data_IF_129083095143
#
_entry.id   IF_129083095143
#
_cell.length_a   1.000
_cell.length_b   1.000
_cell.length_c   1.000
_cell.angle_alpha   90.00
_cell.angle_beta   90.00
_cell.angle_gamma   90.00
#
_symmetry.space_group_name_H-M   'P 1'
#
loop_
_entity.id
_entity.type
_entity.pdbx_description
1 polymer ?
#
# COMPACT_ATOMS: atom_id res chain seq x y z
N UNK A 1 1.78 -18.17 4.63
CA UNK A 1 2.03 -18.93 3.54
C UNK A 1 3.59 -18.46 3.01
N UNK A 2 3.21 -17.50 2.31
CA UNK A 2 4.88 -17.55 0.98
C UNK A 2 5.28 -16.37 2.23
N UNK A 3 4.59 -15.27 3.01
CA UNK A 3 5.19 -14.36 4.03
C UNK A 3 4.96 -14.46 5.60
N UNK A 4 5.44 -14.08 6.76
CA UNK A 4 5.04 -13.97 7.77
C UNK A 4 3.82 -13.47 8.50
N UNK A 5 3.56 -12.50 6.99
CA UNK A 5 2.26 -11.12 7.42
C UNK A 5 0.85 -12.03 7.64
N UNK A 6 0.04 -11.67 8.87
CA UNK A 6 -0.99 -12.01 8.84
C UNK A 6 -2.32 -11.43 8.77
N UNK A 7 -2.42 -10.99 7.22
CA UNK A 7 -3.61 -9.86 6.61
C UNK A 7 -5.04 -10.83 7.85
N UNK A 8 -6.07 -9.82 8.00
CA UNK A 8 -7.39 -10.83 8.12
C UNK A 8 -8.30 -11.15 7.15
N UNK A 9 -8.70 -12.32 7.07
CA UNK A 9 -9.27 -12.86 6.28
C UNK A 9 -10.60 -12.33 6.61
N UNK A 10 -11.20 -11.88 5.16
CA UNK A 10 -13.18 -11.64 5.60
C UNK A 10 -13.33 -12.31 3.76
N UNK A 11 -14.39 -12.43 4.22
CA UNK A 11 -15.24 -12.63 2.30
C UNK A 11 -15.91 -11.55 2.09
N UNK A 12 -14.91 -10.01 2.51
CA UNK A 12 -15.92 -9.00 1.55
C UNK A 12 -14.86 -8.61 0.81
N UNK A 13 -15.32 -8.65 -0.38
CA UNK A 13 -15.04 -7.46 -1.67
C UNK A 13 -14.41 -6.07 -1.00
N UNK A 14 -13.39 -6.14 -1.26
CA UNK A 14 -13.08 -4.30 -1.00
C UNK A 14 -12.35 -3.77 -0.03
N UNK A 15 -12.06 -4.70 1.09
CA UNK A 15 -11.91 -3.98 3.11
C UNK A 15 -10.62 -3.71 3.30
N UNK A 16 -9.79 -3.37 2.20
CA UNK A 16 -8.45 -2.89 2.24
C UNK A 16 -7.73 -2.03 1.38
N UNK A 17 -8.32 -0.64 2.20
CA UNK A 17 -7.71 0.67 1.72
C UNK A 17 -6.19 0.74 1.46
N UNK A 18 -5.57 -0.12 1.95
CA UNK A 18 -3.61 0.15 2.22
C UNK A 18 -3.18 -1.36 1.53
N UNK A 19 -2.07 -1.73 1.03
CA UNK A 19 -1.92 -2.52 0.70
C UNK A 19 -0.90 -3.47 1.64
N UNK A 20 -1.87 -5.16 1.79
CA UNK A 20 -0.76 -5.51 3.22
C UNK A 20 0.61 -5.61 2.55
N UNK A 21 1.66 -5.68 2.95
CA UNK A 21 3.56 -5.96 2.94
C UNK A 21 3.55 -7.32 3.50
N UNK A 22 4.06 -7.83 2.94
CA UNK A 22 4.97 -9.05 2.90
C UNK A 22 6.64 -9.42 3.24
N UNK A 23 7.22 -10.15 3.62
CA UNK A 23 8.74 -9.95 3.73
C UNK A 23 8.78 -12.33 2.98
N UNK A 24 8.51 -12.18 1.70
CA UNK A 24 8.55 -13.26 1.04
C UNK A 24 10.88 -13.96 0.86
N UNK A 25 9.97 -14.78 1.75
CA UNK A 25 11.81 -15.54 1.66
C UNK A 25 11.77 -16.40 1.15
N UNK A 26 13.18 -16.51 -0.20
CA UNK A 26 13.41 -17.34 -1.07
C UNK A 26 14.60 -18.22 -1.03
N UNK A 27 15.39 -18.22 -0.35
CA UNK A 27 16.48 -18.73 0.15
C UNK A 27 17.32 -17.87 0.93
N UNK A 28 18.57 -18.53 2.06
CA UNK A 28 19.73 -17.65 2.55
C UNK A 28 20.24 -16.49 1.67
N UNK A 29 19.86 -15.43 2.62
CA UNK A 29 20.31 -14.00 1.98
C UNK A 29 19.27 -13.51 0.54
N UNK A 30 18.00 -14.31 0.31
CA UNK A 30 17.29 -14.06 -0.47
C UNK A 30 16.04 -13.71 -0.42
N UNK A 31 15.65 -12.58 -0.30
CA UNK A 31 14.13 -12.26 -0.19
C UNK A 31 13.45 -11.02 -0.98
N UNK A 32 12.24 -10.79 -1.14
CA UNK A 32 11.59 -9.67 -1.10
C UNK A 32 10.19 -9.27 -0.97
N UNK A 33 9.83 -8.07 -0.82
CA UNK A 33 8.62 -7.53 -0.47
C UNK A 33 7.33 -8.14 -1.56
N UNK A 34 6.45 -8.92 -1.19
CA UNK A 34 4.87 -9.12 -1.72
C UNK A 34 4.13 -7.88 -0.94
N UNK A 35 3.40 -7.13 -2.30
CA UNK A 35 1.75 -6.45 -1.57
C UNK A 35 0.92 -7.60 -1.84
N UNK A 36 0.44 -7.55 -0.94
CA UNK A 36 -1.36 -8.33 -1.08
C UNK A 36 -1.96 -7.00 -2.01
N UNK A 37 -2.48 -7.02 -2.83
CA UNK A 37 -3.49 -5.69 -3.58
C UNK A 37 -4.83 -6.39 -3.81
N UNK A 38 -5.74 -6.18 -3.11
CA UNK A 38 -6.84 -6.76 -3.45
C UNK A 38 -7.35 -6.67 -4.55
N UNK A 39 -8.19 -7.31 -5.65
CA UNK A 39 -8.88 -7.50 -7.13
C UNK A 39 -9.32 -6.07 -7.40
N UNK A 40 -8.56 -5.49 -7.95
CA UNK A 40 -9.21 -3.81 -9.21
C UNK A 40 -10.56 -4.43 -9.45
N UNK A 41 -11.32 -3.29 -8.87
CA UNK A 41 -12.78 -3.27 -9.03
C UNK A 41 -13.17 -2.72 -10.30
N UNK A 42 -14.24 -2.94 -10.92
CA UNK A 42 -14.50 -2.44 -12.56
C UNK A 42 -14.83 -1.47 -12.35
N UNK A 43 -14.37 -0.37 -13.35
CA UNK A 43 -14.86 0.84 -13.27
C UNK A 43 -13.72 2.10 -12.21
N UNK A 44 -12.66 1.43 -11.46
CA UNK A 44 -11.98 2.67 -10.89
C UNK A 44 -11.26 2.91 -11.58
N UNK A 45 -11.34 3.16 -12.89
CA UNK A 45 -10.98 4.51 -13.74
C UNK A 45 -11.51 5.50 -14.05
N UNK A 46 -12.97 5.49 -13.75
CA UNK A 46 -14.17 6.43 -13.88
C UNK A 46 -14.40 7.23 -12.52
N UNK A 47 -13.48 7.17 -11.66
CA UNK A 47 -13.19 8.20 -10.81
C UNK A 47 -13.85 7.87 -9.21
N UNK A 48 -14.82 6.70 -8.88
CA UNK A 48 -15.04 6.93 -8.02
C UNK A 48 -14.12 6.24 -6.71
N UNK A 49 -13.03 7.64 -6.58
CA UNK A 49 -12.64 7.84 -5.34
C UNK A 49 -11.71 6.67 -4.60
N UNK A 50 -11.70 5.59 -4.67
CA UNK A 50 -11.04 4.43 -4.53
C UNK A 50 -10.24 3.71 -5.38
N UNK A 51 -10.02 4.01 -6.63
CA UNK A 51 -9.53 3.11 -7.81
C UNK A 51 -8.03 4.06 -7.77
N UNK A 52 -7.90 5.29 -8.08
CA UNK A 52 -6.98 6.00 -8.24
C UNK A 52 -5.56 5.46 -6.83
N UNK A 53 -6.00 5.80 -5.66
CA UNK A 53 -5.06 5.85 -4.47
C UNK A 53 -4.29 3.75 -4.80
N UNK A 54 -5.43 3.46 -5.08
CA UNK A 54 -5.03 1.75 -5.21
C UNK A 54 -4.61 1.28 -6.31
N UNK A 55 -4.27 2.23 -7.70
CA UNK A 55 -3.36 2.09 -8.68
C UNK A 55 -1.88 3.04 -8.11
N UNK A 56 -2.18 3.61 -7.61
CA UNK A 56 -0.64 4.34 -6.82
C UNK A 56 0.31 3.22 -6.08
N UNK A 57 -0.60 2.58 -5.81
CA UNK A 57 0.20 1.51 -4.75
C UNK A 57 0.86 0.11 -5.63
N UNK A 58 -0.01 -0.34 -7.17
CA UNK A 58 0.95 -0.70 -8.02
C UNK A 58 2.02 0.13 -8.70
N UNK A 59 1.71 1.23 -8.78
CA UNK A 59 2.70 1.69 -9.67
C UNK A 59 4.12 1.75 -9.15
N UNK A 60 4.00 1.34 -7.71
CA UNK A 60 5.19 1.17 -6.66
C UNK A 60 6.03 -0.49 -6.59
N UNK A 61 5.49 -1.56 -7.80
CA UNK A 61 5.52 -2.67 -7.83
C UNK A 61 6.46 -3.00 -8.96
N UNK A 62 7.50 -3.88 -9.03
CA UNK A 62 8.51 -3.85 -9.99
C UNK A 62 8.35 -4.92 -11.43
N UNK A 63 7.78 -5.79 -10.34
CA UNK A 63 6.54 -6.93 -11.02
C UNK A 63 5.09 -7.46 -10.59
N UNK A 64 4.17 -7.77 -11.50
CA UNK A 64 2.91 -7.55 -10.64
C UNK A 64 2.93 -9.17 -11.39
N UNK A 65 2.21 -9.99 -10.18
CA UNK A 65 1.90 -11.24 -10.32
C UNK A 65 0.23 -11.20 -10.10
N UNK A 66 -0.34 -11.48 -11.08
CA UNK A 66 -1.58 -12.26 -11.99
C UNK A 66 -2.53 -12.88 -11.56
N UNK A 67 -3.10 -13.27 -10.01
CA UNK A 67 -3.68 -14.39 -9.29
C UNK A 67 -5.09 -14.38 -10.95
N UNK A 68 -5.66 -15.71 -11.10
CA UNK A 68 -6.94 -15.41 -11.59
C UNK A 68 -7.28 -17.15 -11.23
N UNK A 69 -8.39 -16.75 -10.61
CA UNK A 69 -9.26 -18.03 -10.38
C UNK A 69 -10.01 -18.63 -11.47
N UNK A 70 -9.33 -20.10 -11.81
CA UNK A 70 -9.20 -20.57 -13.11
C UNK A 70 -10.73 -21.60 -12.89
N UNK A 71 -10.89 -22.31 -11.23
CA UNK A 71 -12.70 -23.06 -10.69
C UNK A 71 -13.76 -23.05 -11.47
N UNK A 72 -13.94 -21.69 -11.74
CA UNK A 72 -15.33 -21.19 -12.35
C UNK A 72 -16.40 -21.17 -11.26
N UNK A 73 -15.99 -21.42 -9.85
CA UNK A 73 -16.60 -21.41 -8.61
C UNK A 73 -17.65 -19.98 -8.64
N UNK A 74 -17.29 -19.25 -9.16
CA UNK A 74 -18.08 -17.52 -8.67
C UNK A 74 -18.67 -17.20 -10.37
N UNK A 75 -18.93 -18.39 -11.60
CA UNK A 75 -19.33 -18.01 -12.67
C UNK A 75 -18.65 -17.06 -13.50
N UNK A 76 -17.48 -16.70 -13.14
CA UNK A 76 -16.73 -15.79 -14.21
C UNK A 76 -15.55 -16.59 -14.94
N UNK A 77 -15.79 -15.95 -16.13
CA UNK A 77 -14.43 -16.36 -16.91
C UNK A 77 -13.16 -16.33 -17.04
N UNK A 78 -12.18 -17.02 -16.56
CA UNK A 78 -10.69 -16.37 -16.67
C UNK A 78 -9.82 -16.02 -17.34
N UNK A 79 -10.50 -16.24 -18.26
CA UNK A 79 -9.75 -15.26 -19.64
C UNK A 79 -9.85 -13.82 -19.86
N UNK A 80 -11.38 -13.40 -19.77
CA UNK A 80 -12.30 -12.40 -19.15
C UNK A 80 -11.85 -11.40 -18.02
N UNK A 81 -11.37 -12.39 -17.13
CA UNK A 81 -11.20 -11.65 -15.99
C UNK A 81 -9.91 -11.39 -16.30
N UNK A 82 -8.73 -12.07 -16.75
CA UNK A 82 -7.23 -11.59 -16.95
C UNK A 82 -7.41 -10.69 -17.84
N UNK A 83 -8.01 -10.14 -19.03
CA UNK A 83 -8.41 -8.99 -19.87
C UNK A 83 -8.99 -7.89 -19.23
N UNK A 84 -9.77 -7.85 -18.01
CA UNK A 84 -10.56 -7.19 -17.36
C UNK A 84 -9.74 -5.97 -16.53
N UNK A 85 -8.68 -7.07 -16.05
CA UNK A 85 -7.97 -6.62 -15.04
C UNK A 85 -6.80 -5.58 -15.97
N UNK A 86 -6.25 -5.97 -17.00
CA UNK A 86 -5.31 -5.58 -17.93
C UNK A 86 -5.44 -4.15 -18.50
N UNK A 87 -7.21 -4.32 -18.96
CA UNK A 87 -7.82 -3.04 -19.46
C UNK A 87 -7.72 -1.92 -18.67
N UNK A 88 -7.69 -2.30 -17.10
CA UNK A 88 -8.04 -1.63 -16.25
C UNK A 88 -6.55 -0.72 -15.96
N UNK A 89 -5.60 -2.00 -16.02
CA UNK A 89 -4.27 -1.37 -15.92
C UNK A 89 -3.87 -0.28 -16.83
N UNK A 90 -4.33 -0.67 -18.15
CA UNK A 90 -3.98 0.39 -19.61
C UNK A 90 -4.38 1.33 -19.56
N UNK A 91 -5.95 1.60 -19.12
CA UNK A 91 -6.83 3.08 -19.06
C UNK A 91 -6.20 3.21 -17.29
N UNK A 92 -5.49 2.87 -16.46
CA UNK A 92 -4.57 3.76 -15.53
C UNK A 92 -3.42 4.78 -16.26
N UNK A 93 -2.48 3.75 -16.71
CA UNK A 93 -0.90 4.29 -17.51
C UNK A 93 -0.47 3.39 -17.93
N UNK A 94 -0.03 3.66 -19.08
CA UNK A 94 0.95 3.05 -20.03
C UNK A 94 1.89 2.14 -19.75
N UNK A 95 2.78 3.06 -18.58
CA UNK A 95 4.10 2.34 -17.84
C UNK A 95 3.24 1.42 -17.10
N UNK A 96 2.09 1.47 -16.33
CA UNK A 96 1.89 0.11 -15.52
C UNK A 96 1.51 -0.70 -16.70
N UNK A 97 0.53 -0.48 -17.44
CA UNK A 97 0.41 -1.84 -18.52
C UNK A 97 1.29 -2.51 -19.09
N UNK A 98 3.00 -1.60 -19.14
CA UNK A 98 4.10 -2.39 -19.92
C UNK A 98 4.74 -2.96 -18.89
N UNK A 99 4.00 -2.82 -17.44
CA UNK A 99 5.46 -4.06 -16.42
C UNK A 99 5.23 -5.13 -16.53
N UNK A 100 6.19 -5.68 -16.29
CA UNK A 100 6.65 -7.24 -16.44
C UNK A 100 5.41 -7.93 -15.55
N UNK A 101 4.64 -8.76 -16.32
CA UNK A 101 3.65 -9.84 -15.55
C UNK A 101 4.01 -11.19 -15.69
N UNK A 102 3.99 -12.14 -14.04
CA UNK A 102 3.92 -13.01 -14.52
C UNK A 102 2.23 -13.31 -14.14
N UNK A 103 1.64 -14.84 -14.87
CA UNK A 103 -0.18 -14.73 -14.77
C UNK A 103 0.19 -16.42 -13.41
N UNK A 104 -0.83 -16.93 -12.75
CA UNK A 104 -1.01 -17.50 -11.50
C UNK A 104 -2.13 -18.07 -12.13
N UNK A 105 -2.76 -18.92 -12.50
CA UNK A 105 -3.91 -19.64 -12.19
C UNK A 105 -3.90 -20.48 -11.00
N UNK A 106 -4.95 -19.77 -9.90
CA UNK A 106 -5.35 -20.32 -8.84
C UNK A 106 -6.06 -20.83 -8.39
N UNK A 107 -6.42 -21.90 -7.67
CA UNK A 107 -7.61 -22.91 -7.11
C UNK A 107 -7.83 -23.93 -8.48
N UNK A 108 -6.49 -24.08 -8.43
CA UNK A 108 -6.19 -25.40 -9.05
C UNK A 108 -6.61 -26.43 -8.82
N UNK A 109 -6.74 -27.02 -7.24
CA UNK A 109 -7.29 -27.63 -6.46
C UNK A 109 -8.82 -28.08 -6.58
N UNK A 110 -9.66 -27.18 -7.34
CA UNK A 110 -11.28 -26.90 -7.36
C UNK A 110 -11.70 -27.80 -8.47
N UNK A 111 -10.66 -27.96 -9.79
CA UNK A 111 -11.13 -28.21 -11.25
C UNK A 111 -11.49 -29.90 -11.47
N UNK A 112 -10.69 -30.78 -10.43
CA UNK A 112 -10.38 -32.09 -10.74
C UNK A 112 -10.65 -32.08 -11.81
N UNK A 113 -10.88 -33.19 -13.00
CA UNK A 113 -10.70 -33.41 -13.72
C UNK A 113 -10.57 -32.52 -15.30
N UNK A 114 -11.64 -31.55 -15.17
CA UNK A 114 -11.90 -30.22 -16.03
C UNK A 114 -10.91 -30.03 -16.09
N UNK A 115 -10.05 -29.38 -17.19
CA UNK A 115 -9.13 -28.21 -17.33
C UNK A 115 -9.16 -27.12 -18.25
N UNK A 116 -10.31 -27.50 -18.78
CA UNK A 116 -10.90 -26.41 -19.93
C UNK A 116 -10.29 -24.93 -19.65
N UNK A 117 -10.87 -24.27 -18.22
CA UNK A 117 -10.34 -23.34 -18.26
C UNK A 117 -9.14 -22.67 -18.37
N UNK A 118 -8.32 -23.80 -17.21
CA UNK A 118 -7.07 -23.23 -17.51
C UNK A 118 -6.23 -23.44 -18.80
N UNK A 119 -6.15 -24.81 -19.59
CA UNK A 119 -5.83 -24.42 -20.60
C UNK A 119 -6.22 -23.30 -21.40
N UNK A 120 -7.48 -22.99 -21.40
CA UNK A 120 -7.89 -21.91 -22.12
C UNK A 120 -7.07 -20.52 -22.14
N UNK A 121 -6.96 -20.48 -20.53
CA UNK A 121 -6.51 -19.02 -20.31
C UNK A 121 -4.79 -19.02 -20.21
N UNK A 122 -4.26 -20.59 -19.97
CA UNK A 122 -2.82 -20.36 -20.55
C UNK A 122 -2.65 -20.44 -21.62
N UNK A 123 -2.93 -21.04 -22.74
CA UNK A 123 -3.10 -20.49 -24.71
C UNK A 123 -2.89 -18.98 -24.11
N UNK A 124 -4.47 -18.60 -24.01
CA UNK A 124 -4.12 -16.79 -24.23
C UNK A 124 -3.05 -16.17 -23.90
N UNK A 125 -2.47 -16.39 -22.49
CA UNK A 125 -1.66 -15.87 -21.69
C UNK A 125 -0.28 -16.25 -22.54
N UNK A 126 -0.19 -17.34 -22.82
CA UNK A 126 1.34 -17.55 -23.34
C UNK A 126 1.61 -17.06 -24.89
N UNK A 127 0.54 -17.08 -25.40
CA UNK A 127 0.33 -16.35 -26.83
C UNK A 127 0.70 -14.73 -26.96
N UNK A 128 0.58 -13.85 -25.90
CA UNK A 128 0.98 -12.64 -25.13
C UNK A 128 1.93 -12.62 -24.92
N UNK A 129 3.09 -13.90 -24.57
CA UNK A 129 4.05 -13.69 -24.28
C UNK A 129 4.27 -13.85 -22.71
N UNK A 130 3.26 -13.93 -21.47
CA UNK A 130 3.41 -13.67 -20.23
C UNK A 130 4.11 -15.23 -19.85
N UNK A 131 4.49 -15.40 -18.50
CA UNK A 131 4.83 -16.54 -18.03
C UNK A 131 3.61 -17.19 -16.70
N UNK A 132 3.55 -18.50 -17.06
CA UNK A 132 2.31 -19.12 -16.46
C UNK A 132 2.65 -19.69 -15.68
N UNK A 133 2.12 -20.20 -14.14
CA UNK A 133 2.20 -20.61 -13.39
C UNK A 133 0.49 -21.50 -12.92
N UNK A 134 0.80 -22.71 -12.55
CA UNK A 134 -0.47 -23.52 -11.86
C UNK A 134 -0.35 -23.48 -10.30
N UNK A 135 -1.39 -22.93 -9.32
CA UNK A 135 -1.22 -23.26 -8.34
C UNK A 135 -2.68 -23.55 -7.38
N UNK A 136 -2.71 -23.63 -6.17
CA UNK A 136 -3.66 -23.37 -5.93
C UNK A 136 -2.54 -22.75 -4.11
N UNK A 137 -3.25 -21.81 -3.59
CA UNK A 137 -3.06 -21.23 -2.18
C UNK A 137 -3.63 -22.05 -1.36
N UNK A 138 -4.61 -22.50 -1.22
CA UNK A 138 -5.14 -23.48 -0.19
C UNK A 138 -4.86 -24.48 -0.19
N UNK A 139 -4.29 -25.65 -1.32
CA UNK A 139 -3.42 -26.67 -1.02
C UNK A 139 -1.71 -26.31 -0.99
N UNK A 140 -1.44 -25.30 -1.29
CA UNK A 140 -0.18 -24.85 -0.98
C UNK A 140 0.77 -25.77 -1.96
N UNK A 141 0.17 -25.98 -3.66
CA UNK A 141 0.81 -26.32 -5.04
C UNK A 141 1.19 -25.23 -5.37
N UNK A 142 2.56 -25.85 -6.14
CA UNK A 142 2.92 -24.45 -7.08
C UNK A 142 3.31 -23.09 -6.23
N UNK A 143 2.68 -22.70 -5.00
CA UNK A 143 3.40 -21.63 -4.56
C UNK A 143 4.47 -21.31 -4.89
N UNK A 144 6.01 -22.08 -4.80
CA UNK A 144 7.28 -22.93 -4.52
C UNK A 144 8.03 -22.35 -5.37
N UNK A 145 7.60 -22.64 -6.50
CA UNK A 145 7.82 -22.39 -8.19
C UNK A 145 7.29 -20.86 -8.76
N UNK A 146 6.51 -20.23 -8.27
CA UNK A 146 6.03 -19.17 -8.79
C UNK A 146 6.76 -18.05 -7.83
N UNK A 147 7.20 -18.51 -6.53
CA UNK A 147 8.02 -17.90 -5.60
C UNK A 147 9.49 -17.36 -5.87
N UNK A 148 10.26 -18.38 -6.52
CA UNK A 148 11.19 -18.58 -7.38
C UNK A 148 11.25 -17.98 -9.13
N UNK A 149 10.20 -18.02 -9.62
CA UNK A 149 10.13 -17.24 -10.54
C UNK A 149 9.96 -15.59 -10.93
N UNK A 150 9.26 -15.47 -9.42
CA UNK A 150 9.37 -14.15 -9.33
C UNK A 150 10.76 -13.77 -8.75
N UNK A 151 11.24 -14.05 -7.87
CA UNK A 151 12.73 -14.01 -7.32
C UNK A 151 13.71 -13.88 -8.45
N UNK A 152 13.56 -14.75 -9.89
CA UNK A 152 14.57 -14.54 -10.83
C UNK A 152 14.10 -13.38 -11.44
N UNK A 153 12.83 -13.35 -11.93
CA UNK A 153 12.34 -12.15 -12.53
C UNK A 153 12.98 -10.66 -11.96
N UNK A 154 12.54 -10.41 -10.89
CA UNK A 154 13.26 -9.24 -10.17
C UNK A 154 14.90 -9.25 -10.45
N UNK A 155 15.46 -10.16 -10.26
CA UNK A 155 17.08 -10.08 -10.50
C UNK A 155 17.13 -9.69 -11.93
N UNK A 156 16.26 -9.54 -12.71
CA UNK A 156 16.43 -9.65 -14.09
C UNK A 156 15.80 -7.84 -14.68
N UNK A 157 15.09 -7.15 -13.56
CA UNK A 157 14.18 -6.10 -13.72
C UNK A 157 15.07 -4.91 -13.08
N UNK A 158 15.53 -3.94 -13.88
CA UNK A 158 16.49 -2.65 -13.13
C UNK A 158 15.42 -2.28 -12.02
N UNK A 159 16.47 -1.70 -10.80
CA UNK A 159 15.79 -1.07 -9.52
C UNK A 159 15.00 -0.22 -10.15
N UNK A 160 13.75 -0.08 -9.84
CA UNK A 160 13.05 1.69 -10.11
C UNK A 160 14.31 2.68 -9.74
N UNK A 161 13.88 3.83 -10.57
CA UNK A 161 14.36 5.00 -10.19
C UNK A 161 13.64 5.52 -9.00
N UNK A 162 13.93 6.32 -7.96
CA UNK A 162 13.27 6.65 -7.17
C UNK A 162 11.98 7.89 -8.16
N UNK A 163 10.89 8.14 -7.66
CA UNK A 163 10.04 9.25 -8.24
C UNK A 163 11.24 10.58 -7.72
N UNK A 164 11.31 11.18 -8.53
CA UNK A 164 11.41 12.37 -8.11
C UNK A 164 10.40 13.06 -8.34
N UNK A 165 10.26 13.55 -6.89
CA UNK A 165 8.83 14.82 -6.50
C UNK A 165 8.91 15.71 -7.89
N UNK A 166 8.20 15.57 -8.91
CA UNK A 166 8.06 16.80 -9.70
C UNK A 166 7.86 18.30 -8.47
N UNK A 167 7.36 18.29 -7.58
CA UNK A 167 7.02 19.35 -7.02
C UNK A 167 7.37 18.61 -5.41
N UNK A 168 8.79 19.35 -4.59
CA UNK A 168 9.21 19.13 -3.66
C UNK A 168 8.42 20.40 -2.97
N UNK A 169 6.99 20.56 -1.67
CA UNK A 169 7.28 21.42 -1.19
C UNK A 169 7.79 22.01 -0.21
N UNK A 170 8.02 23.31 -0.83
CA UNK A 170 8.94 24.21 0.66
C UNK A 170 9.32 23.58 1.80
N UNK A 171 10.13 23.29 2.10
CA UNK A 171 10.11 23.41 3.77
C UNK A 171 8.98 24.03 4.19
N UNK A 172 8.67 24.08 5.11
CA UNK A 172 7.48 25.23 5.98
C UNK A 172 8.26 25.74 6.58
N UNK A 173 8.51 27.23 6.70
CA UNK A 173 9.30 27.66 7.71
C UNK A 173 8.95 27.14 9.47
N UNK A 174 9.84 26.01 9.89
CA UNK A 174 9.36 25.44 11.37
C UNK A 174 9.87 26.91 11.95
N UNK A 175 9.08 27.66 12.86
CA UNK A 175 9.44 28.73 13.76
C UNK A 175 9.88 27.69 14.96
N UNK A 176 10.50 28.72 15.65
CA UNK A 176 10.67 27.91 17.10
C UNK A 176 9.76 27.46 18.56
N UNK A 177 9.83 26.66 19.21
CA UNK A 177 9.53 27.06 20.45
C UNK A 177 9.14 28.37 21.35
N UNK A 178 10.57 29.29 20.99
CA UNK A 178 10.20 30.58 21.73
C UNK A 178 9.39 31.52 21.19
N UNK A 179 8.70 31.36 20.09
CA UNK A 179 8.15 32.16 19.11
C UNK A 179 6.31 31.16 19.80
N UNK A 180 6.21 30.57 20.32
CA UNK A 180 4.89 30.14 21.13
C UNK A 180 4.48 30.64 22.37
N UNK A 181 3.59 30.66 22.15
CA UNK A 181 3.11 31.32 23.66
C UNK A 181 2.18 29.77 24.05
N UNK A 182 2.65 29.62 25.69
CA UNK A 182 2.30 27.57 25.88
C UNK A 182 1.36 28.76 27.40
N UNK A 183 0.24 28.51 27.45
CA UNK A 183 -0.82 28.71 28.84
C UNK A 183 -0.89 27.52 29.47
N UNK A 184 -1.00 27.45 30.76
CA UNK A 184 -0.95 26.04 31.90
C UNK A 184 -1.71 26.43 33.09
N UNK A 185 -3.51 25.45 32.72
CA UNK A 185 -4.07 25.52 33.48
C UNK A 185 -4.48 24.53 33.88
N UNK A 186 -3.81 23.88 35.12
CA UNK A 186 -4.03 22.37 35.82
C UNK A 186 -3.51 21.41 35.35
N UNK A 187 -4.42 20.63 34.22
CA UNK A 187 -3.75 19.30 33.60
C UNK A 187 -3.81 19.88 31.85
N UNK A 188 -3.98 21.00 31.50
CA UNK A 188 -4.56 21.36 30.13
C UNK A 188 -2.87 22.29 29.98
N UNK A 189 -2.31 22.30 29.37
CA UNK A 189 -1.35 23.18 27.88
C UNK A 189 -1.94 23.33 27.20
N UNK A 190 -2.49 24.69 26.53
CA UNK A 190 -2.95 25.62 25.40
C UNK A 190 -1.46 25.84 24.87
N UNK A 191 -1.48 25.77 23.78
CA UNK A 191 -0.40 26.23 22.76
C UNK A 191 -0.78 27.03 21.53
N UNK A 192 -0.35 28.18 21.62
CA UNK A 192 -0.54 29.10 20.48
C UNK A 192 0.29 29.80 19.87
N UNK A 193 0.25 30.26 18.35
CA UNK A 193 1.42 30.93 17.19
C UNK A 193 1.45 30.90 16.44
N UNK A 194 1.72 32.13 15.82
CA UNK A 194 1.16 32.05 14.25
C UNK A 194 1.97 31.35 12.95
N UNK A 195 3.06 30.46 13.17
CA UNK A 195 3.74 29.64 12.68
C UNK A 195 2.19 28.03 12.65
N UNK A 196 2.71 27.83 13.89
CA UNK A 196 1.86 26.72 14.09
C UNK A 196 0.42 26.74 13.63
N UNK A 197 -0.19 27.96 13.78
CA UNK A 197 -1.76 28.12 12.82
C UNK A 197 -1.42 28.12 11.73
N UNK A 198 -0.79 28.45 11.14
CA UNK A 198 -0.57 28.47 9.22
C UNK A 198 -0.09 26.66 9.07
N UNK A 199 0.19 25.97 10.07
CA UNK A 199 0.95 25.01 9.83
C UNK A 199 -0.43 23.86 10.07
N UNK A 200 -1.31 23.94 11.16
CA UNK A 200 -2.37 23.36 11.68
C UNK A 200 -3.61 23.83 10.13
N UNK A 201 -3.48 25.02 9.56
CA UNK A 201 -4.47 24.82 8.07
C UNK A 201 -3.83 24.47 6.88
N UNK A 202 -2.41 23.91 6.84
CA UNK A 202 -1.97 23.10 6.04
C UNK A 202 -2.52 21.56 6.05
N UNK A 203 -2.84 21.01 7.16
CA UNK A 203 -2.19 19.69 7.54
C UNK A 203 -4.02 18.74 7.35
N UNK A 204 -3.73 17.92 6.83
CA UNK A 204 -4.79 17.27 6.52
C UNK A 204 -5.08 15.59 8.06
N UNK A 205 -5.69 16.29 8.92
CA UNK A 205 -5.59 15.06 9.99
C UNK A 205 -6.58 13.79 9.80
N UNK A 206 -6.94 13.89 8.21
CA UNK A 206 -7.69 12.96 8.36
C UNK A 206 -6.42 11.80 7.00
N UNK A 207 -5.65 12.33 7.08
CA UNK A 207 -4.42 11.47 6.67
C UNK A 207 -3.31 11.24 7.15
N UNK A 208 -2.38 9.92 7.33
CA UNK A 208 -1.96 8.99 8.49
C UNK A 208 -0.12 9.74 7.79
N UNK A 209 0.01 9.96 7.10
CA UNK A 209 1.27 10.95 6.19
C UNK A 209 1.45 12.44 7.00
N UNK A 210 0.40 12.95 6.63
CA UNK A 210 0.07 14.62 7.13
C UNK A 210 0.30 14.53 8.52
N UNK A 211 -0.38 13.74 9.20
CA UNK A 211 -0.50 13.67 10.73
C UNK A 211 1.46 13.31 11.13
N UNK A 212 1.71 12.52 10.83
CA UNK A 212 3.00 11.85 10.71
C UNK A 212 4.24 13.19 10.75
N UNK A 213 3.82 13.95 9.67
CA UNK A 213 4.27 15.15 9.24
C UNK A 213 4.17 16.02 10.15
N UNK A 214 3.17 16.44 11.10
CA UNK A 214 2.69 17.46 12.22
C UNK A 214 3.64 16.89 13.45
N UNK A 215 3.44 15.90 14.01
CA UNK A 215 3.88 15.43 14.57
C UNK A 215 5.66 15.79 14.40
N UNK A 216 6.60 15.34 13.62
CA UNK A 216 7.87 15.78 13.12
C UNK A 216 7.86 17.13 13.45
N UNK A 217 7.49 18.07 12.79
CA UNK A 217 7.62 19.44 13.11
C UNK A 217 7.63 20.22 14.17
N UNK A 218 5.98 19.87 15.08
CA UNK A 218 6.30 19.90 16.19
C UNK A 218 7.81 19.76 16.98
N UNK A 219 8.16 18.43 16.95
CA UNK A 219 9.10 17.57 17.37
C UNK A 219 10.85 18.41 17.01
N UNK A 220 10.59 19.06 15.84
CA UNK A 220 11.52 19.77 15.55
C UNK A 220 11.87 21.24 15.94
N UNK A 221 10.34 21.71 15.89
CA UNK A 221 10.37 23.01 16.97
C UNK A 221 11.04 23.18 18.62
N UNK A 222 11.18 22.08 19.10
CA UNK A 222 11.92 21.92 20.14
C UNK A 222 10.16 22.23 20.88
N UNK A 223 8.96 21.99 20.48
CA UNK A 223 8.20 22.89 21.52
C UNK A 223 7.81 21.11 22.97
N UNK A 224 7.79 19.49 22.72
CA UNK A 224 7.85 18.92 23.45
C UNK A 224 9.50 19.42 24.53
N UNK A 225 10.16 19.77 23.98
CA UNK A 225 11.64 19.66 25.14
C UNK A 225 11.24 21.03 25.57
N UNK A 226 10.61 21.68 25.54
CA UNK A 226 10.02 23.11 26.62
C UNK A 226 9.37 23.03 27.36
N UNK A 227 8.00 22.57 26.96
CA UNK A 227 7.07 21.85 27.54
C UNK A 227 7.66 20.75 29.10
N UNK A 228 8.56 19.63 28.45
CA UNK A 228 9.20 19.37 29.83
C UNK A 228 9.88 19.89 30.36
N UNK A 229 10.24 20.95 30.11
CA UNK A 229 11.09 22.04 30.51
C UNK A 229 10.11 22.54 31.63
N UNK A 230 9.07 22.97 31.41
CA UNK A 230 8.19 23.85 31.61
C UNK A 230 7.08 22.78 32.78
N UNK A 231 7.61 21.75 32.63
CA UNK A 231 6.93 20.44 33.72
C UNK A 231 5.63 19.61 33.38
N UNK A 232 5.48 19.38 32.02
CA UNK A 232 4.40 18.77 31.93
C UNK A 232 4.54 17.54 32.24
N UNK A 233 3.52 16.51 32.81
CA UNK A 233 3.93 15.02 33.16
C UNK A 233 2.76 14.54 32.05
N UNK A 234 3.60 13.05 32.48
CA UNK A 234 2.36 12.00 30.90
C UNK A 234 0.94 11.90 31.59
N UNK A 235 0.36 12.34 30.49
CA UNK A 235 -1.13 12.08 30.73
C UNK A 235 -2.08 13.85 30.43
N UNK A 236 -1.50 14.32 30.50
CA UNK A 236 -1.49 16.14 30.87
C UNK A 236 -1.97 16.39 29.04
N UNK A 237 -3.18 17.01 28.65
CA UNK A 237 -3.73 17.28 27.64
C UNK A 237 -2.92 18.48 27.12
N UNK A 238 -2.49 18.33 26.12
CA UNK A 238 -1.99 19.56 25.01
C UNK A 238 -3.23 20.14 24.10
N UNK A 239 -3.28 21.16 24.26
CA UNK A 239 -4.53 21.30 22.90
C UNK A 239 -3.85 22.73 21.97
N UNK A 240 -3.66 22.65 20.91
CA UNK A 240 -3.08 22.92 19.87
C UNK A 240 -4.48 23.51 19.07
N UNK A 241 -5.03 25.09 18.97
CA UNK A 241 -5.90 25.43 18.63
C UNK A 241 -7.66 24.40 18.69
N UNK A 242 -7.49 23.63 17.88
CA UNK A 242 -8.75 22.98 17.97
C UNK A 242 -8.68 21.98 17.98
N UNK A 243 -7.18 20.89 18.13
CA UNK A 243 -6.71 19.74 18.19
C UNK A 243 -6.06 19.44 19.82
N UNK A 244 -6.98 18.73 20.39
CA UNK A 244 -6.55 18.25 21.70
C UNK A 244 -5.64 16.60 21.74
N UNK A 245 -4.56 16.44 22.38
CA UNK A 245 -3.87 15.09 22.60
C UNK A 245 -3.64 14.93 24.26
N UNK A 246 -3.36 13.92 24.49
CA UNK A 246 -2.81 13.50 25.68
C UNK A 246 -1.24 13.69 25.36
N UNK A 247 0.24 14.12 26.50
CA UNK A 247 1.56 13.90 26.15
C UNK A 247 1.54 12.35 26.66
N UNK A 248 2.78 12.52 25.94
CA UNK A 248 3.00 10.56 25.92
C UNK A 248 4.24 10.82 26.20
N UNK A 249 5.50 10.64 26.83
CA UNK A 249 7.30 10.44 26.59
C UNK A 249 7.99 9.71 25.42
#
# INVERSE_FOLDING_TARGET
>A
MVSKAHPKIANYHFTTLFPNLGVVYVSEGSSFVMADIPGIIEGASDGAGLGHDFLRHIDRCRLLVHLVDVSGSEGRDPVEDFEAINAELRAYSDVLASRTQIVAANKCDLLGDDRTNIDRLRAHVEAQGYAFFEMSAAAHTGTRELVQACAAKLAEIPPMQPYEADYVPPEPEVGTSDELQIRHFDDLWVVEGPWLQRLMGSINFGDYESRMYFDRVLRQSGLFDRLEAMGIEEGDTVSIYDLDFEFRF
#
